data_IF_621655288470
#
_entry.id   IF_621655288470
#
_cell.length_a   1.000
_cell.length_b   1.000
_cell.length_c   1.000
_cell.angle_alpha   90.00
_cell.angle_beta   90.00
_cell.angle_gamma   90.00
#
_symmetry.space_group_name_H-M   'P 1'
#
loop_
_entity.id
_entity.type
_entity.pdbx_description
1 polymer ?
#
# COMPACT_ATOMS: atom_id res chain seq x y z
N UNK A 1 50.94 -29.33 -1.17
CA UNK A 1 50.91 -28.61 -2.45
C UNK A 1 49.60 -28.32 -1.28
N UNK A 2 49.01 -27.52 -0.80
CA UNK A 2 48.21 -26.93 -0.64
C UNK A 2 46.59 -26.23 -1.32
N UNK A 3 45.52 -26.58 -1.63
CA UNK A 3 44.36 -26.43 -2.60
C UNK A 3 44.01 -25.15 -1.69
N UNK A 4 44.11 -23.91 -2.17
CA UNK A 4 43.40 -22.42 -2.04
C UNK A 4 42.17 -22.52 -1.84
N UNK A 5 41.64 -22.03 -0.32
CA UNK A 5 40.60 -21.99 0.22
C UNK A 5 39.64 -20.99 -1.18
N UNK A 6 38.63 -21.21 -1.70
CA UNK A 6 37.63 -20.47 -2.36
C UNK A 6 37.14 -19.33 -1.13
N UNK A 7 37.65 -17.97 -1.58
CA UNK A 7 36.71 -16.81 -1.31
C UNK A 7 35.14 -16.73 -1.27
N UNK A 8 34.52 -17.11 0.31
CA UNK A 8 32.72 -16.62 -0.40
C UNK A 8 32.78 -15.34 -0.70
N UNK A 9 31.70 -14.91 -1.85
CA UNK A 9 31.50 -13.58 -1.23
C UNK A 9 31.14 -13.24 -0.27
N UNK A 10 30.91 -12.14 0.39
CA UNK A 10 30.45 -11.01 1.74
C UNK A 10 29.03 -11.06 0.77
N UNK A 11 28.50 -11.61 1.91
CA UNK A 11 27.19 -11.31 2.04
C UNK A 11 26.99 -9.88 2.71
N UNK A 12 26.32 -9.17 1.56
CA UNK A 12 26.43 -7.60 2.26
C UNK A 12 24.91 -7.57 3.32
N UNK A 13 26.01 -7.24 4.57
CA UNK A 13 25.11 -6.83 5.80
C UNK A 13 23.95 -6.25 5.31
N UNK A 14 22.99 -6.65 5.31
CA UNK A 14 21.34 -5.67 5.76
C UNK A 14 22.12 -4.22 6.55
N UNK A 15 22.22 -3.29 5.64
CA UNK A 15 22.36 -2.38 6.15
C UNK A 15 21.13 -1.39 7.29
N UNK A 16 21.39 -0.96 7.96
CA UNK A 16 20.44 -0.44 9.31
C UNK A 16 19.80 0.56 8.32
N UNK A 17 18.48 0.64 8.40
CA UNK A 17 17.51 1.24 7.82
C UNK A 17 17.71 2.94 7.90
N UNK A 18 18.34 3.00 8.94
CA UNK A 18 18.82 4.52 9.73
C UNK A 18 20.13 4.56 8.47
N UNK A 19 20.66 4.09 7.82
CA UNK A 19 21.90 4.46 7.41
C UNK A 19 21.48 4.89 6.10
N UNK A 20 19.99 5.11 5.68
CA UNK A 20 19.42 5.43 4.20
C UNK A 20 19.21 6.76 4.22
N UNK A 21 20.09 7.34 2.86
CA UNK A 21 19.97 9.10 3.02
C UNK A 21 18.42 9.83 2.86
N UNK A 22 17.44 8.89 2.10
CA UNK A 22 15.94 9.22 1.32
C UNK A 22 15.46 8.56 2.00
N UNK A 23 15.60 7.26 3.01
CA UNK A 23 14.21 6.68 3.38
C UNK A 23 13.38 7.43 4.27
N UNK A 24 13.78 8.15 4.78
CA UNK A 24 12.98 8.88 5.92
C UNK A 24 12.40 10.03 5.42
N UNK A 25 12.94 10.73 4.39
CA UNK A 25 12.00 11.48 3.67
C UNK A 25 11.24 10.88 2.78
N UNK A 26 11.26 9.64 2.12
CA UNK A 26 10.01 9.12 1.34
C UNK A 26 9.23 8.91 1.86
N UNK A 27 9.59 7.98 3.39
CA UNK A 27 8.57 7.77 4.46
C UNK A 27 7.71 8.94 5.04
N UNK A 28 8.28 9.71 5.50
CA UNK A 28 7.74 11.09 5.47
C UNK A 28 6.50 11.37 4.73
N UNK A 29 6.56 11.94 3.19
CA UNK A 29 5.92 12.14 2.00
C UNK A 29 5.47 10.75 1.58
N UNK A 30 5.14 9.95 1.68
CA UNK A 30 4.27 8.74 1.80
C UNK A 30 3.18 9.01 3.11
N UNK A 31 3.64 9.01 3.92
CA UNK A 31 2.26 8.91 5.56
C UNK A 31 1.83 10.07 5.18
N UNK A 32 2.00 11.37 4.69
CA UNK A 32 1.39 12.59 4.10
C UNK A 32 0.45 12.05 2.98
N UNK A 33 1.28 11.79 2.04
CA UNK A 33 -0.18 11.58 1.04
C UNK A 33 -0.89 10.12 1.33
N UNK A 34 -0.78 9.38 2.16
CA UNK A 34 -1.82 8.38 2.60
C UNK A 34 -2.60 9.28 3.45
N UNK A 35 -2.33 9.77 4.39
CA UNK A 35 -3.20 10.49 5.26
C UNK A 35 -4.49 11.68 4.45
N UNK A 36 -3.62 12.09 3.38
CA UNK A 36 -4.36 13.38 3.14
C UNK A 36 -5.90 11.78 1.90
N UNK A 37 -5.08 11.21 1.26
CA UNK A 37 -5.89 10.17 0.56
C UNK A 37 -6.96 9.33 1.40
N UNK A 38 -6.47 8.91 2.57
CA UNK A 38 -8.03 8.43 3.12
C UNK A 38 -9.13 10.30 3.56
N UNK A 39 -8.33 11.25 3.39
CA UNK A 39 -9.14 12.28 4.29
C UNK A 39 -10.40 12.41 2.42
N UNK A 40 -9.70 12.43 1.66
CA UNK A 40 -10.45 12.55 -0.01
C UNK A 40 -11.09 11.46 -0.20
N UNK A 41 -10.62 10.50 0.03
CA UNK A 41 -11.08 9.34 -0.39
C UNK A 41 -12.50 8.68 0.53
N UNK A 42 -13.71 9.32 1.22
CA UNK A 42 -14.59 9.10 1.61
C UNK A 42 -15.60 10.38 0.64
N UNK A 43 -14.88 10.85 -0.49
CA UNK A 43 -16.03 11.58 -1.59
C UNK A 43 -15.66 10.96 -2.63
N UNK A 44 -17.05 10.50 -3.04
CA UNK A 44 -17.19 10.09 -4.35
C UNK A 44 -17.63 10.95 -5.33
N UNK A 45 -16.12 10.97 -6.39
CA UNK A 45 -16.59 11.57 -8.10
C UNK A 45 -16.99 10.84 -9.21
N UNK A 46 -17.62 11.95 -9.80
CA UNK A 46 -17.97 11.25 -11.17
C UNK A 46 -17.26 11.84 -12.38
N UNK A 47 -17.01 10.73 -13.37
CA UNK A 47 -15.99 11.40 -14.51
C UNK A 47 -16.82 10.34 -15.17
N UNK A 48 -17.31 11.01 -16.21
CA UNK A 48 -17.98 10.47 -17.54
C UNK A 48 -19.26 9.33 -16.88
N UNK A 49 -19.02 7.46 -17.66
CA UNK A 49 -19.40 6.66 -16.50
C UNK A 49 -19.28 6.17 -15.22
N UNK A 50 -17.71 6.74 -15.54
CA UNK A 50 -16.96 6.01 -14.14
C UNK A 50 -17.37 6.63 -13.05
N UNK A 51 -16.97 6.32 -11.70
CA UNK A 51 -17.32 6.65 -10.01
C UNK A 51 -16.00 6.40 -9.74
N UNK A 52 -15.41 7.28 -9.09
CA UNK A 52 -14.01 7.24 -8.37
C UNK A 52 -14.06 7.96 -7.18
N UNK A 53 -13.22 7.16 -5.97
CA UNK A 53 -13.03 8.03 -4.61
C UNK A 53 -12.08 8.70 -5.02
N UNK A 54 -11.78 9.81 -4.05
CA UNK A 54 -10.94 11.02 -4.21
C UNK A 54 -9.29 10.45 -3.67
N UNK A 55 -9.66 8.82 -3.15
CA UNK A 55 -8.32 8.21 -3.10
C UNK A 55 -7.42 7.95 -4.20
N UNK A 56 -8.23 7.43 -5.22
CA UNK A 56 -8.02 7.01 -6.37
C UNK A 56 -7.07 7.68 -7.50
N UNK A 57 -7.65 9.06 -7.13
CA UNK A 57 -6.48 10.08 -7.56
C UNK A 57 -4.54 9.89 -6.94
N UNK A 58 -4.60 9.70 -5.68
CA UNK A 58 -3.58 9.48 -5.02
C UNK A 58 -2.67 8.34 -4.85
N UNK A 59 -3.61 7.24 -5.59
CA UNK A 59 -3.21 5.54 -5.41
C UNK A 59 -1.90 5.11 -6.15
N UNK A 60 -2.10 6.34 -7.44
CA UNK A 60 -0.74 6.07 -7.98
C UNK A 60 1.00 6.46 -7.43
N UNK A 61 0.53 7.70 -6.76
CA UNK A 61 1.57 8.17 -5.67
C UNK A 61 2.45 6.73 -4.87
N UNK A 62 1.20 6.36 -4.06
CA UNK A 62 1.48 5.60 -3.23
C UNK A 62 1.85 4.15 -3.43
N UNK A 63 1.51 3.40 -4.48
CA UNK A 63 2.05 2.31 -5.41
C UNK A 63 3.20 2.70 -5.58
N UNK A 64 3.92 3.46 -6.05
CA UNK A 64 5.24 4.00 -6.58
C UNK A 64 6.50 3.57 -5.03
N UNK A 65 5.88 4.55 -4.21
CA UNK A 65 6.25 4.49 -2.95
C UNK A 65 6.08 2.78 -2.38
N UNK A 66 5.27 1.89 -2.15
CA UNK A 66 5.37 0.90 -1.90
C UNK A 66 6.40 0.07 -2.62
N UNK A 67 6.33 -0.11 -3.93
CA UNK A 67 7.77 -0.53 -4.77
C UNK A 67 8.50 -0.45 -4.55
N UNK A 68 9.32 1.56 -4.45
CA UNK A 68 10.22 1.69 -4.01
C UNK A 68 11.20 1.00 -2.61
N UNK A 69 9.91 1.61 -1.46
CA UNK A 69 10.18 0.62 -0.50
C UNK A 69 10.68 -0.77 -0.29
N UNK A 70 9.92 -1.37 -0.74
CA UNK A 70 10.30 -2.59 -1.33
C UNK A 70 11.84 -3.59 -1.91
N UNK A 71 11.66 -2.44 -3.22
CA UNK A 71 12.80 -2.83 -4.21
C UNK A 71 14.14 -1.90 -3.89
N UNK A 72 14.03 -1.28 -3.07
CA UNK A 72 15.54 -0.22 -2.58
C UNK A 72 15.67 -0.36 -1.29
N UNK A 73 14.73 -0.52 -0.40
CA UNK A 73 15.14 -0.42 0.80
C UNK A 73 14.81 -1.81 1.74
N UNK A 74 13.81 -3.05 0.91
CA UNK A 74 14.01 -4.43 1.27
C UNK A 74 12.42 -4.42 2.10
N UNK A 75 12.19 -5.51 2.47
CA UNK A 75 11.07 -6.08 3.02
C UNK A 75 10.48 -5.41 4.23
N UNK A 76 11.56 -5.41 5.21
CA UNK A 76 11.69 -4.37 6.66
C UNK A 76 11.44 -3.28 6.26
N UNK A 77 11.73 -2.30 5.51
CA UNK A 77 11.50 -1.17 4.80
C UNK A 77 9.59 -1.18 4.58
N UNK A 78 9.08 -1.67 3.59
CA UNK A 78 8.27 -2.04 2.90
C UNK A 78 7.29 -1.89 4.57
N UNK A 79 7.56 -3.05 5.58
CA UNK A 79 6.49 -3.20 6.75
C UNK A 79 6.80 -1.96 7.37
N UNK A 80 7.71 -1.85 7.79
CA UNK A 80 7.85 -0.40 8.80
C UNK A 80 6.88 0.67 8.15
N UNK A 81 6.63 0.52 6.77
CA UNK A 81 5.87 2.11 5.81
C UNK A 81 4.45 1.93 6.47
N UNK A 82 4.11 0.41 6.20
CA UNK A 82 2.70 0.17 6.56
C UNK A 82 2.25 0.43 7.53
N UNK A 83 2.88 -0.17 8.46
CA UNK A 83 2.59 -0.14 10.06
C UNK A 83 2.73 1.37 10.87
N UNK A 84 3.68 2.37 10.43
CA UNK A 84 3.55 3.68 10.76
C UNK A 84 2.28 4.36 9.74
N UNK A 85 1.80 3.80 8.76
CA UNK A 85 0.99 4.19 8.00
C UNK A 85 -0.66 3.77 8.48
N UNK A 86 -1.00 2.82 9.05
CA UNK A 86 -1.71 2.39 10.27
C UNK A 86 -2.29 3.13 10.92
N UNK A 87 -0.50 3.15 12.00
CA UNK A 87 -0.44 4.22 13.22
C UNK A 87 -0.86 5.32 13.16
N UNK A 88 -0.31 6.13 12.16
CA UNK A 88 -0.96 7.64 12.03
C UNK A 88 -2.31 8.11 11.36
N UNK A 89 -2.79 6.93 10.45
CA UNK A 89 -4.57 6.75 10.05
C UNK A 89 -5.09 6.68 11.72
N UNK A 90 -4.68 5.87 12.63
CA UNK A 90 -5.60 5.20 13.51
C UNK A 90 -5.50 7.08 14.50
N UNK A 91 -3.72 7.55 14.77
CA UNK A 91 -3.83 9.18 15.57
C UNK A 91 -5.40 10.10 14.96
N UNK A 92 -5.32 9.56 13.22
CA UNK A 92 -5.82 11.13 12.44
C UNK A 92 -7.30 10.70 13.11
N UNK A 93 -8.09 9.40 12.97
CA UNK A 93 -9.59 8.88 13.14
C UNK A 93 -9.50 9.44 14.25
N UNK A 94 -8.55 9.18 15.53
CA UNK A 94 -8.76 9.46 17.24
C UNK A 94 -8.94 10.47 17.64
N UNK A 95 -7.90 11.52 17.16
CA UNK A 95 -7.91 13.07 17.37
C UNK A 95 -9.38 13.68 16.24
N UNK A 96 -9.36 13.25 15.01
CA UNK A 96 -10.54 13.73 14.60
C UNK A 96 -12.25 13.68 15.26
N UNK A 97 -12.42 12.01 15.86
CA UNK A 97 -13.10 11.49 17.08
C UNK A 97 -13.64 12.80 18.51
N UNK A 98 -12.27 12.81 18.71
CA UNK A 98 -12.07 13.73 19.97
C UNK A 98 -12.66 15.31 19.33
N UNK A 99 -12.20 15.70 18.52
CA UNK A 99 -12.40 17.06 18.20
C UNK A 99 -14.29 17.03 17.94
N UNK A 100 -14.61 16.20 17.43
CA UNK A 100 -16.34 16.13 17.02
C UNK A 100 -17.01 16.16 18.06
N UNK A 101 -16.31 15.17 19.01
CA UNK A 101 -17.16 15.07 20.68
C UNK A 101 -17.23 16.12 21.08
N UNK A 102 -16.31 17.07 21.22
CA UNK A 102 -15.98 18.26 22.05
C UNK A 102 -16.94 19.30 21.28
N UNK A 103 -17.70 19.96 22.33
CA UNK A 103 -19.00 20.79 22.15
C UNK A 103 -18.22 22.03 21.49
N UNK A 104 -19.12 22.53 20.20
CA UNK A 104 -18.76 23.67 19.70
C UNK A 104 -18.67 24.96 20.33
N UNK A 105 -17.09 25.53 19.95
CA UNK A 105 -17.03 27.08 20.73
C UNK A 105 -18.17 28.16 20.17
N UNK A 106 -18.63 28.83 20.81
CA UNK A 106 -19.71 29.95 20.10
C UNK A 106 -19.05 30.66 19.00
N UNK A 107 -19.97 30.79 17.94
CA UNK A 107 -19.48 31.12 16.71
C UNK A 107 -18.94 29.90 15.37
N UNK A 108 -19.01 28.89 16.05
CA UNK A 108 -18.43 27.52 15.37
C UNK A 108 -19.65 27.14 14.28
N UNK A 109 -19.86 27.67 13.40
CA UNK A 109 -20.81 26.73 12.32
C UNK A 109 -21.15 25.61 11.70
N UNK A 110 -19.94 25.01 11.63
CA UNK A 110 -19.29 23.73 10.62
C UNK A 110 -19.90 22.67 11.25
N UNK A 111 -20.13 22.56 12.40
CA UNK A 111 -20.00 21.20 13.25
C UNK A 111 -20.68 19.88 12.56
N UNK A 112 -21.64 20.26 11.67
CA UNK A 112 -22.42 19.13 10.99
C UNK A 112 -21.16 18.28 10.23
N UNK A 113 -20.77 19.44 9.31
CA UNK A 113 -19.73 19.06 7.83
C UNK A 113 -18.87 18.29 8.65
N UNK A 114 -18.10 19.24 9.31
CA UNK A 114 -16.87 18.54 10.32
C UNK A 114 -17.09 16.87 10.91
N UNK A 115 -18.43 16.65 11.38
CA UNK A 115 -18.33 15.47 11.82
C UNK A 115 -19.12 14.59 10.75
N UNK A 116 -19.75 15.02 9.35
CA UNK A 116 -19.51 13.67 7.93
C UNK A 116 -18.55 13.49 8.03
N UNK A 117 -17.45 14.42 7.78
CA UNK A 117 -15.68 14.33 6.94
C UNK A 117 -15.15 13.42 8.23
N UNK A 118 -15.37 13.68 9.57
CA UNK A 118 -14.68 12.66 10.32
C UNK A 118 -14.78 11.42 10.59
N UNK A 119 -16.48 11.16 11.01
CA UNK A 119 -17.11 9.55 11.12
C UNK A 119 -16.57 8.71 10.34
N UNK A 120 -16.44 9.50 9.32
CA UNK A 120 -16.13 8.40 8.03
C UNK A 120 -14.73 7.81 8.05
N UNK A 121 -14.09 8.29 8.47
CA UNK A 121 -12.53 8.20 8.43
C UNK A 121 -12.34 6.48 9.50
N UNK A 122 -12.78 6.46 10.66
CA UNK A 122 -12.52 5.38 11.40
C UNK A 122 -12.64 4.34 10.53
N UNK A 123 -14.42 4.37 9.70
CA UNK A 123 -14.93 2.93 9.42
C UNK A 123 -13.80 2.60 7.84
N UNK A 124 -13.57 3.76 7.67
CA UNK A 124 -12.29 3.83 6.03
C UNK A 124 -11.04 2.78 6.30
N UNK A 125 -10.49 3.26 7.45
CA UNK A 125 -9.31 2.43 8.07
C UNK A 125 -9.52 1.19 7.87
N UNK A 126 -10.42 0.78 9.20
CA UNK A 126 -10.72 -0.39 9.46
C UNK A 126 -11.26 -1.22 8.23
N UNK A 127 -11.95 -0.71 7.42
CA UNK A 127 -12.50 -1.42 6.25
C UNK A 127 -10.68 -1.67 5.10
N UNK A 128 -9.48 -0.87 5.23
CA UNK A 128 -8.69 -1.08 4.32
C UNK A 128 -7.48 -2.02 5.51
N UNK A 129 -7.67 -2.00 6.86
CA UNK A 129 -6.91 -3.20 7.02
C UNK A 129 -7.43 -4.32 6.88
N UNK A 130 -8.75 -4.75 6.98
CA UNK A 130 -9.24 -6.06 6.47
C UNK A 130 -9.00 -6.48 5.42
N UNK A 131 -9.28 -5.23 4.26
CA UNK A 131 -9.05 -5.19 3.09
C UNK A 131 -7.63 -5.91 2.64
N UNK A 132 -6.66 -5.07 3.44
CA UNK A 132 -5.16 -5.34 3.26
C UNK A 132 -4.70 -6.71 3.36
N UNK A 133 -5.47 -7.16 4.44
CA UNK A 133 -5.21 -8.86 5.21
C UNK A 133 -5.53 -9.68 4.32
N UNK A 134 -7.13 -9.50 3.77
CA UNK A 134 -7.78 -10.23 2.81
C UNK A 134 -7.17 -10.45 1.64
N UNK A 135 -6.37 -9.09 1.28
CA UNK A 135 -6.11 -9.13 -0.20
C UNK A 135 -4.31 -9.94 -0.42
N UNK A 136 -3.99 -9.53 0.77
CA UNK A 136 -2.16 -10.19 0.79
C UNK A 136 -1.84 -11.07 1.29
N UNK A 137 -2.99 -12.24 2.09
CA UNK A 137 -3.59 -13.41 2.30
C UNK A 137 -3.83 -14.38 0.66
N UNK A 138 -4.80 -13.70 -0.42
CA UNK A 138 -5.23 -14.41 -0.95
C UNK A 138 -4.37 -14.10 -2.43
N UNK A 139 -3.61 -13.09 -2.05
CA UNK A 139 -1.84 -12.79 -3.02
C UNK A 139 -1.52 -13.94 -3.01
N UNK A 140 -0.81 -14.43 -2.13
CA UNK A 140 0.33 -15.50 -1.29
C UNK A 140 -0.19 -16.58 -1.31
N UNK A 141 -1.57 -17.07 -1.55
CA UNK A 141 -1.86 -18.26 -1.60
C UNK A 141 -2.02 -18.43 -3.04
N UNK A 142 -2.76 -17.99 -3.47
CA UNK A 142 -2.66 -17.60 -5.29
C UNK A 142 -1.42 -18.10 -5.67
N UNK A 143 -0.41 -17.11 -5.25
CA UNK A 143 1.20 -17.51 -5.90
C UNK A 143 1.83 -18.61 -5.45
N UNK A 144 1.36 -19.31 -4.21
CA UNK A 144 1.93 -20.52 -3.86
C UNK A 144 0.73 -21.76 -4.55
N UNK A 145 -0.03 -21.85 -5.13
CA UNK A 145 -0.95 -22.77 -5.75
C UNK A 145 -0.70 -23.01 -7.35
N UNK A 146 0.05 -21.41 -7.86
CA UNK A 146 0.21 -21.16 -9.17
C UNK A 146 1.56 -22.01 -9.50
N UNK A 147 2.28 -21.56 -8.21
CA UNK A 147 3.85 -22.28 -8.18
C UNK A 147 3.64 -24.02 -8.78
N UNK A 148 2.78 -24.40 -7.58
CA UNK A 148 2.34 -26.20 -7.79
C UNK A 148 2.01 -26.36 -9.70
N UNK A 149 1.05 -25.73 -10.02
CA UNK A 149 0.63 -26.17 -11.09
C UNK A 149 1.78 -25.62 -11.89
N UNK A 150 1.86 -24.94 -12.17
CA UNK A 150 3.12 -24.81 -13.58
C UNK A 150 4.71 -25.45 -12.81
N UNK A 151 4.87 -26.58 -12.05
CA UNK A 151 5.77 -26.77 -11.52
C UNK A 151 7.41 -25.80 -11.16
N UNK A 152 6.88 -25.03 -11.04
CA UNK A 152 7.74 -24.00 -10.68
C UNK A 152 8.25 -22.64 -11.74
N UNK A 153 7.75 -23.09 -13.14
CA UNK A 153 8.47 -21.99 -14.52
C UNK A 153 7.27 -20.84 -14.17
N UNK A 154 7.43 -20.31 -15.25
CA UNK A 154 6.65 -19.11 -15.21
C UNK A 154 6.26 -18.47 -14.10
N UNK A 155 7.77 -17.56 -13.48
CA UNK A 155 6.94 -16.69 -12.65
C UNK A 155 6.46 -15.51 -12.75
N UNK A 156 6.29 -14.65 -14.37
CA UNK A 156 5.51 -13.68 -14.46
C UNK A 156 3.96 -13.99 -14.20
N UNK A 157 3.47 -14.89 -14.91
CA UNK A 157 2.05 -15.56 -14.51
C UNK A 157 1.27 -15.58 -13.37
N UNK A 158 2.16 -16.20 -12.30
CA UNK A 158 2.54 -16.35 -10.75
C UNK A 158 2.09 -14.59 -10.25
N UNK A 159 3.14 -13.88 -10.52
CA UNK A 159 3.12 -12.86 -10.16
C UNK A 159 2.23 -11.92 -10.47
N UNK A 160 1.71 -12.14 -11.79
CA UNK A 160 0.57 -11.07 -12.47
C UNK A 160 -0.70 -11.66 -11.85
N UNK A 161 -1.12 -12.86 -12.01
CA UNK A 161 -2.54 -13.67 -11.48
C UNK A 161 -2.73 -13.19 -9.86
N UNK A 162 -1.80 -13.51 -9.37
CA UNK A 162 -1.67 -13.49 -7.36
C UNK A 162 -1.83 -12.02 -7.44
N UNK A 163 -1.53 -11.10 -7.97
CA UNK A 163 -1.77 -9.45 -8.07
C UNK A 163 -3.07 -8.98 -8.14
N UNK A 164 -3.47 -9.78 -9.37
CA UNK A 164 -5.05 -9.90 -9.88
C UNK A 164 -5.91 -9.79 -8.70
N UNK A 165 -5.88 -11.34 -8.09
CA UNK A 165 -6.73 -11.89 -7.40
C UNK A 165 -6.74 -11.26 -6.30
N UNK A 166 -5.55 -10.76 -5.89
CA UNK A 166 -4.97 -10.11 -4.72
C UNK A 166 -6.51 -8.95 -4.60
N UNK A 167 -5.67 -8.38 -5.59
CA UNK A 167 -6.30 -6.78 -5.58
C UNK A 167 -8.28 -7.17 -5.81
N UNK A 168 -8.34 -7.69 -6.40
CA UNK A 168 -10.04 -8.36 -6.69
C UNK A 168 -10.61 -8.28 -5.19
N UNK A 169 -10.00 -9.13 -4.56
CA UNK A 169 -10.50 -9.75 -2.71
C UNK A 169 -10.33 -8.11 -1.97
N UNK A 170 -9.45 -7.01 -2.25
CA UNK A 170 -8.58 -6.01 -1.45
C UNK A 170 -9.99 -5.28 -1.97
N UNK A 171 -10.75 -4.82 -2.78
CA UNK A 171 -11.38 -4.06 -3.75
C UNK A 171 -13.03 -3.92 -3.19
N UNK A 172 -13.28 -5.23 -3.20
CA UNK A 172 -14.45 -5.86 -2.73
C UNK A 172 -14.45 -5.38 -1.26
N UNK A 173 -13.38 -6.23 -0.49
CA UNK A 173 -13.87 -5.70 0.87
C UNK A 173 -14.00 -4.13 1.29
N UNK A 174 -13.03 -3.56 0.73
CA UNK A 174 -12.69 -1.97 1.01
C UNK A 174 -14.21 -1.54 0.50
N UNK A 175 -14.83 -1.58 -0.90
CA UNK A 175 -16.40 -1.10 -1.23
C UNK A 175 -17.11 -1.52 -0.30
N UNK A 176 -17.52 -2.70 0.63
CA UNK A 176 -18.14 -3.56 1.25
C UNK A 176 -18.47 -2.91 2.66
N UNK A 177 -17.32 -2.92 3.13
CA UNK A 177 -17.45 -2.92 4.30
C UNK A 177 -17.10 -0.63 4.42
N UNK A 178 -16.31 -0.59 3.59
CA UNK A 178 -15.74 1.09 3.87
C UNK A 178 -17.24 1.86 3.18
N UNK A 179 -18.13 1.67 1.79
CA UNK A 179 -18.98 2.31 1.31
C UNK A 179 -20.65 1.51 1.69
N UNK A 180 -20.29 0.41 2.31
CA UNK A 180 -22.00 -0.01 2.50
C UNK A 180 -22.57 1.22 3.16
N UNK A 181 -23.94 1.30 2.42
CA UNK A 181 -25.26 2.58 3.16
C UNK A 181 -24.63 4.00 2.93
N UNK A 182 -23.56 3.85 2.42
CA UNK A 182 -23.09 5.84 2.17
C UNK A 182 -24.07 6.43 0.74
N UNK A 183 -24.03 4.86 -0.65
CA UNK A 183 -24.31 5.48 -1.76
C UNK A 183 -25.15 4.37 -2.12
N UNK A 184 -26.30 4.00 -3.16
CA UNK A 184 -27.19 3.08 -3.68
C UNK A 184 -26.22 1.98 -4.10
N UNK A 185 -26.83 0.68 -4.01
CA UNK A 185 -25.71 -0.13 -4.36
C UNK A 185 -25.11 -0.21 -5.78
N UNK A 186 -26.10 0.43 -6.81
CA UNK A 186 -25.15 0.29 -8.17
C UNK A 186 -24.06 1.28 -8.64
N UNK A 187 -23.86 2.13 -7.50
CA UNK A 187 -22.69 3.54 -7.69
C UNK A 187 -21.79 2.64 -6.66
N UNK A 188 -21.77 1.74 -5.66
CA UNK A 188 -20.77 0.93 -5.28
C UNK A 188 -20.20 -0.38 -6.12
N UNK A 189 -20.96 -1.06 -6.56
CA UNK A 189 -20.55 -1.65 -7.95
C UNK A 189 -20.00 -0.90 -9.06
N UNK A 190 -20.36 0.39 -9.87
CA UNK A 190 -19.27 0.96 -10.38
C UNK A 190 -18.44 1.69 -9.47
N UNK A 191 -18.21 1.85 -8.84
CA UNK A 191 -16.88 2.51 -7.71
C UNK A 191 -16.22 0.94 -7.44
N UNK A 192 -16.31 0.08 -7.21
CA UNK A 192 -15.83 -1.16 -7.08
C UNK A 192 -14.85 -1.36 -8.44
N UNK A 193 -15.71 -1.56 -9.60
CA UNK A 193 -15.15 -1.93 -10.75
C UNK A 193 -14.51 -0.47 -11.21
N UNK A 194 -14.96 0.64 -10.75
CA UNK A 194 -13.66 1.62 -11.34
C UNK A 194 -12.19 1.21 -10.94
N UNK A 195 -12.49 1.18 -9.37
CA UNK A 195 -11.23 0.88 -8.46
C UNK A 195 -10.47 0.41 -9.05
N UNK A 196 -10.96 -1.30 -9.42
CA UNK A 196 -10.08 -1.80 -9.57
C UNK A 196 -9.19 -2.35 -10.68
N UNK A 197 -10.37 -1.53 -12.10
CA UNK A 197 -9.60 -1.16 -13.40
C UNK A 197 -9.00 -0.37 -13.28
N UNK A 198 -8.85 0.88 -12.53
CA UNK A 198 -8.03 2.19 -12.61
C UNK A 198 -6.49 1.21 -11.73
N UNK A 199 -6.68 0.68 -10.75
CA UNK A 199 -5.33 -0.01 -10.15
C UNK A 199 -4.79 -0.93 -11.36
N UNK A 200 -5.26 -1.48 -11.75
CA UNK A 200 -4.45 -2.60 -13.03
C UNK A 200 -4.30 -1.61 -14.09
N UNK A 201 -4.62 -0.59 -14.87
CA UNK A 201 -4.23 0.36 -15.77
C UNK A 201 -2.86 1.24 -14.88
N UNK A 202 -3.38 1.39 -13.82
CA UNK A 202 -2.40 2.56 -13.13
C UNK A 202 -0.59 1.60 -13.02
N UNK A 203 -1.29 0.17 -12.51
CA UNK A 203 0.58 -0.37 -12.02
C UNK A 203 1.06 -0.24 -13.65
N UNK A 204 0.07 -1.09 -14.71
CA UNK A 204 1.11 -1.16 -16.07
C UNK A 204 1.43 0.46 -16.70
N UNK A 205 0.79 1.23 -16.39
CA UNK A 205 0.99 3.02 -16.94
C UNK A 205 2.34 3.24 -16.11
N UNK A 206 2.54 3.14 -14.81
CA UNK A 206 3.00 3.71 -13.78
C UNK A 206 4.65 2.95 -13.72
N UNK A 207 4.33 1.45 -14.15
CA UNK A 207 5.46 0.58 -14.15
C UNK A 207 7.33 0.93 -14.56
N UNK A 208 7.08 1.46 -16.30
CA UNK A 208 8.15 2.45 -16.30
C UNK A 208 8.33 3.61 -15.21
N UNK A 209 7.76 4.18 -15.16
CA UNK A 209 7.94 5.51 -13.93
C UNK A 209 8.92 5.01 -12.66
N UNK A 210 8.31 4.23 -11.75
CA UNK A 210 8.64 2.93 -11.23
C UNK A 210 10.21 2.77 -11.14
N UNK A 211 10.38 1.87 -12.37
CA UNK A 211 11.61 1.50 -12.70
C UNK A 211 12.80 3.10 -12.53
N UNK A 212 12.53 4.13 -13.32
CA UNK A 212 13.21 4.66 -13.56
C UNK A 212 13.45 5.51 -11.95
N UNK A 213 12.50 5.96 -11.28
CA UNK A 213 12.35 6.11 -9.64
C UNK A 213 13.71 5.37 -8.96
N UNK A 214 13.65 3.44 -9.23
CA UNK A 214 13.60 3.08 -8.26
C UNK A 214 15.74 2.98 -8.68
N UNK A 215 16.04 2.50 -9.93
CA UNK A 215 17.30 2.80 -10.36
C UNK A 215 17.58 4.10 -10.27
N UNK A 216 17.47 5.48 -9.89
CA UNK A 216 17.87 6.25 -9.61
C UNK A 216 18.18 6.46 -8.03
N UNK A 217 17.37 5.57 -7.16
CA UNK A 217 17.66 5.75 -5.73
C UNK A 217 18.54 4.69 -5.10
N UNK A 218 18.51 3.74 -6.08
CA UNK A 218 20.02 2.31 -5.69
C UNK A 218 20.91 2.94 -6.34
N UNK A 219 21.22 3.87 -7.35
CA UNK A 219 22.42 4.35 -7.92
C UNK A 219 22.60 5.56 -6.65
N UNK A 220 21.86 6.52 -6.23
CA UNK A 220 22.32 7.32 -4.99
C UNK A 220 22.44 6.86 -3.93
N UNK A 221 22.00 5.64 -3.55
CA UNK A 221 22.36 5.05 -2.13
C UNK A 221 23.27 4.16 -1.64
N UNK A 222 23.82 4.02 -3.38
CA UNK A 222 25.24 2.90 -3.21
C UNK A 222 24.73 1.77 -3.02
N UNK A 223 23.43 1.08 -3.43
CA UNK A 223 22.95 -0.50 -3.93
C UNK A 223 23.47 -0.99 -5.15
N UNK A 224 24.52 -1.84 -5.27
CA UNK A 224 24.20 -2.49 -6.59
C UNK A 224 23.70 -3.53 -5.97
N UNK A 225 22.34 -4.03 -7.20
CA UNK A 225 21.04 -4.35 -6.78
C UNK A 225 20.84 -5.96 -7.61
N UNK A 226 21.61 -7.09 -6.99
CA UNK A 226 20.68 -8.21 -7.14
C UNK A 226 20.56 -8.87 -5.84
N UNK A 227 19.73 -9.12 -5.59
CA UNK A 227 19.30 -9.86 -3.56
C UNK A 227 18.26 -10.91 -4.25
N UNK A 228 19.09 -11.84 -4.18
CA UNK A 228 18.52 -13.61 -4.27
C UNK A 228 18.08 -14.09 -2.83
N UNK A 229 18.19 -13.12 -2.15
CA UNK A 229 17.91 -14.10 -0.65
C UNK A 229 16.60 -13.47 0.26
N UNK A 230 15.51 -13.36 -0.39
CA UNK A 230 14.52 -12.22 0.42
C UNK A 230 13.48 -13.60 1.54
N UNK A 231 13.19 -13.52 2.66
CA UNK A 231 12.30 -14.67 2.96
C UNK A 231 11.00 -13.61 3.11
N UNK A 232 9.86 -14.35 2.46
CA UNK A 232 8.55 -14.09 2.19
C UNK A 232 7.53 -13.95 3.56
N UNK A 233 8.19 -14.28 4.27
CA UNK A 233 7.52 -14.75 5.65
C UNK A 233 6.86 -13.02 6.17
N UNK A 234 5.92 -12.75 6.56
CA UNK A 234 5.08 -11.81 6.84
C UNK A 234 5.18 -11.73 8.71
N UNK A 235 5.55 -12.84 9.07
CA UNK A 235 5.06 -13.08 10.94
C UNK A 235 6.56 -13.07 11.19
N UNK A 236 7.78 -13.09 10.41
CA UNK A 236 9.54 -13.26 11.14
C UNK A 236 9.29 -11.59 11.77
N UNK A 237 9.72 -11.65 13.10
CA UNK A 237 10.58 -10.90 13.83
C UNK A 237 11.72 -11.61 14.34
N UNK A 238 12.77 -10.89 13.21
CA UNK A 238 14.08 -11.48 14.05
C UNK A 238 15.13 -11.53 13.06
N UNK A 239 16.41 -11.30 13.63
CA UNK A 239 17.98 -10.59 13.47
C UNK A 239 18.06 -12.02 12.71
N UNK A 240 18.63 -12.45 11.52
CA UNK A 240 19.71 -12.96 11.10
C UNK A 240 20.02 -13.54 9.59
#
# INVERSE_FOLDING_TARGET
>A
MSLSASEHPHAEQARDLRTYRHFDLLLAIFLVVLLISNLVGQKLCQIGPFVISGAQLLFPITYIFGDVFTEVYGYAASRRAIWLGFLANGLLALMGLITVWLPPAPGWEHQDAFRTVFYQIPRLIVASLIAYWCGEFTNSYTLAKMKLWTGGKMLWTRTVGSTITGQFVDTIILVAIGFTGTAPLATLAKLAVSAYIGKVIYEVVATPATYAVVAFLKRSEGLDAFDYKSNFNPFHVGTH
#
